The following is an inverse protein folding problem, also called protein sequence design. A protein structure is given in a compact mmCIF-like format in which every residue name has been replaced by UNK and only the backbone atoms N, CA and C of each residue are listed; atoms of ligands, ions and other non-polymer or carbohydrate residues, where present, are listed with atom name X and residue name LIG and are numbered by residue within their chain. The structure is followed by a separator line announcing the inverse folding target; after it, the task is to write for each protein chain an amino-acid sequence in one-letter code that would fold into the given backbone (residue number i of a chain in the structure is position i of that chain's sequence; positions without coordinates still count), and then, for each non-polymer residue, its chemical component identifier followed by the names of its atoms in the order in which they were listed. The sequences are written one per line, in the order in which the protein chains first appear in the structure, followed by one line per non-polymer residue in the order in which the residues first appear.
data_IF_654774405217
#
_entry.id   IF_654774405217
#
_cell.length_a   1.000
_cell.length_b   1.000
_cell.length_c   1.000
_cell.angle_alpha   90.00
_cell.angle_beta   90.00
_cell.angle_gamma   90.00
#
_symmetry.space_group_name_H-M   'P 1'
#
loop_
_entity.id
_entity.type
_entity.pdbx_description
1 polymer ?
#
# COMPACT_ATOMS: atom_id res chain seq x y z
N UNK A 1 -37.34 -5.96 -27.45
CA UNK A 1 -36.22 -7.42 -27.14
C UNK A 1 -34.80 -6.56 -26.00
N UNK A 2 -35.13 -6.58 -25.17
CA UNK A 2 -33.28 -6.00 -24.19
C UNK A 2 -32.32 -7.22 -24.58
N UNK A 3 -31.81 -6.60 -25.21
CA UNK A 3 -30.37 -7.27 -25.49
C UNK A 3 -29.51 -7.69 -24.49
N UNK A 4 -29.26 -8.50 -23.68
CA UNK A 4 -29.57 -9.08 -22.48
C UNK A 4 -27.39 -9.69 -22.64
N UNK A 5 -26.65 -8.75 -22.49
CA UNK A 5 -25.22 -8.92 -22.45
C UNK A 5 -24.82 -9.41 -21.18
N UNK A 6 -24.39 -11.22 -21.99
CA UNK A 6 -23.84 -11.86 -20.78
C UNK A 6 -22.15 -11.49 -20.82
N UNK A 7 -21.79 -11.16 -19.08
CA UNK A 7 -20.49 -10.80 -19.18
C UNK A 7 -19.21 -12.00 -19.89
N UNK A 8 -18.50 -12.38 -20.90
CA UNK A 8 -17.82 -13.17 -20.45
C UNK A 8 -16.69 -13.67 -19.02
N UNK A 9 -17.07 -14.50 -18.62
CA UNK A 9 -17.06 -14.42 -16.98
C UNK A 9 -15.40 -14.91 -17.15
N UNK A 10 -14.79 -15.63 -18.25
CA UNK A 10 -13.44 -15.86 -18.48
C UNK A 10 -12.56 -14.71 -18.41
N UNK A 11 -12.70 -13.79 -18.94
CA UNK A 11 -12.04 -12.08 -18.86
C UNK A 11 -12.08 -11.96 -17.34
N UNK A 12 -13.20 -11.65 -16.80
CA UNK A 12 -13.12 -11.23 -15.26
C UNK A 12 -12.68 -12.29 -14.31
N UNK A 13 -12.40 -13.20 -14.06
CA UNK A 13 -12.01 -14.24 -13.45
C UNK A 13 -10.27 -14.18 -13.72
N UNK A 14 -9.72 -13.70 -14.96
CA UNK A 14 -8.36 -13.20 -15.21
C UNK A 14 -7.94 -11.64 -14.34
N UNK A 15 -8.25 -11.02 -14.40
CA UNK A 15 -8.54 -9.89 -14.30
C UNK A 15 -8.53 -9.83 -12.26
N UNK A 16 -9.82 -10.47 -12.17
CA UNK A 16 -9.71 -10.83 -10.37
C UNK A 16 -7.87 -11.59 -9.86
N UNK A 17 -7.86 -12.47 -10.32
CA UNK A 17 -6.75 -13.57 -10.29
C UNK A 17 -5.16 -12.52 -10.73
N UNK A 18 -5.38 -11.99 -11.59
CA UNK A 18 -4.03 -10.98 -11.58
C UNK A 18 -3.76 -9.76 -10.31
N UNK A 19 -5.13 -9.31 -10.44
CA UNK A 19 -5.35 -8.39 -9.04
C UNK A 19 -5.00 -9.06 -7.41
N UNK A 20 -5.13 -10.38 -7.13
CA UNK A 20 -5.14 -10.69 -5.84
C UNK A 20 -3.17 -11.14 -5.43
N UNK A 21 -2.49 -11.76 -7.00
CA UNK A 21 -1.35 -12.34 -7.64
C UNK A 21 -0.68 -10.73 -6.83
N UNK A 22 -0.63 -9.53 -7.60
CA UNK A 22 -0.01 -8.18 -7.23
C UNK A 22 -0.33 -7.81 -6.22
N UNK A 23 -1.56 -7.99 -4.97
CA UNK A 23 -1.88 -8.11 -4.09
C UNK A 23 -0.47 -8.62 -2.61
N UNK A 24 -0.75 -10.07 -3.07
CA UNK A 24 0.39 -11.24 -2.42
C UNK A 24 1.76 -10.38 -3.02
N UNK A 25 2.10 -10.44 -3.61
CA UNK A 25 3.61 -9.62 -4.38
C UNK A 25 4.11 -8.47 -3.27
N UNK A 26 3.34 -7.94 -3.40
CA UNK A 26 3.47 -6.32 -2.10
C UNK A 26 2.88 -6.86 -0.83
N UNK A 27 2.36 -7.90 -0.44
CA UNK A 27 2.50 -7.78 1.01
C UNK A 27 3.42 -8.80 1.28
N UNK A 28 4.31 -9.17 0.51
CA UNK A 28 5.57 -10.46 0.75
C UNK A 28 6.58 -9.15 0.87
N UNK A 29 6.59 -7.61 0.77
CA UNK A 29 7.73 -7.10 0.92
C UNK A 29 7.68 -6.33 2.26
N UNK A 30 9.10 -6.46 2.78
CA UNK A 30 9.50 -6.09 4.12
C UNK A 30 9.09 -5.08 4.77
N UNK A 31 8.18 -4.10 3.74
CA UNK A 31 8.22 -3.12 4.12
C UNK A 31 6.46 -3.45 4.58
N UNK A 32 5.48 -4.08 3.87
CA UNK A 32 4.28 -4.42 4.27
C UNK A 32 3.93 -5.18 5.59
N UNK A 33 5.13 -6.15 5.31
CA UNK A 33 5.19 -6.81 7.28
C UNK A 33 5.68 -5.58 8.29
N UNK A 34 6.57 -4.62 7.59
CA UNK A 34 6.46 -3.93 8.84
C UNK A 34 5.40 -2.97 9.51
N UNK A 35 5.08 -2.84 8.38
CA UNK A 35 3.59 -1.78 8.61
C UNK A 35 2.03 -2.48 9.36
N UNK A 36 2.33 -4.21 9.16
CA UNK A 36 1.13 -5.19 10.01
C UNK A 36 1.62 -4.89 11.31
N UNK A 37 2.59 -4.87 11.49
CA UNK A 37 3.69 -5.17 13.00
C UNK A 37 3.49 -3.84 13.79
N UNK A 38 4.30 -2.58 13.28
CA UNK A 38 4.20 -1.36 13.83
C UNK A 38 3.79 -0.34 13.54
N UNK A 39 3.18 0.75 14.71
CA UNK A 39 2.53 1.76 14.64
C UNK A 39 3.09 2.47 13.66
N UNK A 40 2.35 3.46 13.24
CA UNK A 40 3.18 4.49 12.15
C UNK A 40 3.35 5.79 12.66
N UNK A 41 4.44 5.14 13.50
CA UNK A 41 5.37 7.09 14.00
C UNK A 41 6.28 6.43 14.32
N UNK A 42 7.55 7.53 14.24
CA UNK A 42 8.64 7.23 14.35
C UNK A 42 9.23 7.38 15.47
N UNK A 43 10.16 6.64 16.05
CA UNK A 43 10.30 5.93 17.11
C UNK A 43 11.40 7.04 17.87
N UNK A 44 12.33 7.84 16.82
CA UNK A 44 12.86 9.32 17.30
C UNK A 44 12.48 10.54 17.83
N UNK A 45 11.44 10.62 16.53
CA UNK A 45 11.02 12.29 16.76
C UNK A 45 9.58 11.85 16.91
N UNK A 46 9.04 10.96 17.14
CA UNK A 46 7.33 10.94 17.73
C UNK A 46 6.75 11.16 16.32
N UNK A 47 6.96 11.52 15.25
CA UNK A 47 6.59 11.80 13.99
C UNK A 47 5.31 10.92 13.71
N UNK A 48 3.80 11.32 14.29
CA UNK A 48 2.60 9.91 13.10
C UNK A 48 2.72 10.14 12.33
N UNK A 49 2.36 9.18 11.13
CA UNK A 49 2.13 9.24 9.85
C UNK A 49 0.67 7.95 9.49
N UNK A 50 -0.28 8.63 8.70
CA UNK A 50 -0.95 8.38 8.05
C UNK A 50 -1.35 7.58 7.31
N UNK A 51 -2.21 6.32 6.87
CA UNK A 51 -2.03 5.74 5.56
C UNK A 51 -1.81 6.57 4.30
N UNK A 52 -2.34 7.98 4.25
CA UNK A 52 -2.35 8.59 2.76
C UNK A 52 -0.79 8.98 2.83
N UNK A 53 -0.05 9.13 3.93
CA UNK A 53 1.70 9.68 3.89
C UNK A 53 2.46 8.89 4.17
N UNK A 54 2.21 7.65 4.49
CA UNK A 54 2.96 6.21 4.98
C UNK A 54 4.15 6.08 4.49
N UNK A 55 3.93 6.48 2.66
CA UNK A 55 5.20 6.81 1.94
C UNK A 55 6.39 7.76 3.03
N UNK A 56 5.87 8.49 3.07
CA UNK A 56 7.00 9.45 3.85
C UNK A 56 7.94 8.86 5.37
N UNK A 57 7.08 8.10 5.81
CA UNK A 57 8.03 7.36 6.65
C UNK A 57 8.89 6.86 6.69
N UNK A 58 8.59 5.73 5.70
CA UNK A 58 9.66 5.21 4.79
C UNK A 58 11.01 6.16 4.21
N UNK A 59 10.71 7.12 3.56
CA UNK A 59 11.80 7.83 3.48
C UNK A 59 12.36 8.83 4.58
N UNK A 60 11.63 9.24 5.45
CA UNK A 60 12.07 9.31 6.66
C UNK A 60 12.75 9.12 7.38
N UNK A 61 12.66 7.59 7.18
CA UNK A 61 13.94 7.11 8.14
C UNK A 61 15.28 6.47 7.49
N UNK A 62 14.52 6.56 5.70
CA UNK A 62 15.69 6.67 5.00
C UNK A 62 16.93 7.60 5.07
N UNK A 63 16.36 8.97 4.95
CA UNK A 63 17.17 9.90 4.80
C UNK A 63 17.58 10.49 5.85
N UNK A 64 17.22 10.02 6.69
CA UNK A 64 17.38 10.65 8.47
C UNK A 64 17.35 11.99 8.47
N UNK A 65 16.29 12.67 7.51
CA UNK A 65 16.10 13.98 7.81
C UNK A 65 15.17 14.46 8.40
N UNK A 66 15.41 14.45 9.81
CA UNK A 66 13.95 14.67 10.46
C UNK A 66 13.75 16.12 10.59
N UNK A 67 14.19 17.13 9.90
CA UNK A 67 13.96 18.43 9.71
C UNK A 67 13.17 18.80 8.58
N UNK A 68 12.86 18.50 7.69
CA UNK A 68 12.24 19.04 6.32
C UNK A 68 10.51 18.46 7.13
N UNK A 69 9.87 19.79 6.59
CA UNK A 69 8.84 19.89 7.48
C UNK A 69 8.43 20.99 6.49
N UNK A 70 7.54 20.91 5.13
CA UNK A 70 6.50 21.81 5.07
C UNK A 70 5.41 21.46 5.38
N UNK A 71 4.49 22.55 5.72
CA UNK A 71 3.04 22.48 6.44
C UNK A 71 2.14 22.37 5.36
#
# INVERSE_FOLDING_TARGET
MAREHKPKVSGLDEVVANARRQSEERERGYRERALKLYPWICGRCGREFTRANLRELTVHHRNHDHNDNPS
#
